data_IF_204882512670
#
_entry.id   IF_204882512670
#
_cell.length_a   1.000
_cell.length_b   1.000
_cell.length_c   1.000
_cell.angle_alpha   90.00
_cell.angle_beta   90.00
_cell.angle_gamma   90.00
#
_symmetry.space_group_name_H-M   'P 1'
#
loop_
_entity.id
_entity.type
_entity.pdbx_description
1 polymer ?
#
# COMPACT_ATOMS: atom_id res chain seq x y z
N UNK A 1 52.28 -42.28 -44.11
CA UNK A 1 52.75 -42.92 -43.06
C UNK A 1 52.85 -41.78 -42.31
N UNK A 2 52.22 -42.44 -41.08
CA UNK A 2 52.19 -41.01 -39.62
C UNK A 2 53.44 -41.68 -38.83
N UNK A 3 54.26 -40.91 -38.61
CA UNK A 3 55.46 -40.87 -37.60
C UNK A 3 55.04 -40.99 -36.65
N UNK A 4 56.13 -41.69 -35.64
CA UNK A 4 55.71 -41.83 -34.16
C UNK A 4 55.26 -40.82 -33.27
N UNK A 5 56.18 -39.54 -33.99
CA UNK A 5 55.88 -38.00 -33.28
C UNK A 5 54.65 -37.76 -33.63
N UNK A 6 53.74 -38.18 -34.50
CA UNK A 6 52.76 -37.49 -35.05
C UNK A 6 51.48 -38.40 -34.46
N UNK A 7 51.68 -39.82 -33.61
CA UNK A 7 50.91 -40.26 -33.08
C UNK A 7 50.89 -39.78 -31.39
N UNK A 8 52.11 -39.69 -30.77
CA UNK A 8 52.00 -38.88 -29.30
C UNK A 8 51.44 -37.89 -29.32
N UNK A 9 51.91 -36.76 -30.62
CA UNK A 9 50.95 -35.43 -30.21
C UNK A 9 49.80 -35.27 -30.33
N UNK A 10 48.75 -36.33 -31.12
CA UNK A 10 47.40 -36.61 -31.20
C UNK A 10 47.20 -37.11 -29.39
N UNK A 11 47.71 -38.32 -29.42
CA UNK A 11 47.59 -38.80 -27.71
C UNK A 11 47.74 -37.64 -26.62
N UNK A 12 48.67 -36.77 -26.57
CA UNK A 12 48.77 -35.58 -26.00
C UNK A 12 47.92 -34.43 -25.89
N UNK A 13 47.01 -34.45 -27.19
CA UNK A 13 46.33 -33.38 -27.05
C UNK A 13 44.80 -34.13 -27.52
N UNK A 14 44.47 -35.58 -27.31
CA UNK A 14 43.44 -36.15 -26.57
C UNK A 14 43.42 -36.28 -25.21
N UNK A 15 44.55 -36.44 -24.49
CA UNK A 15 44.58 -36.96 -23.30
C UNK A 15 43.87 -35.44 -22.30
N UNK A 16 44.88 -33.91 -22.79
CA UNK A 16 44.77 -32.74 -22.35
C UNK A 16 43.13 -32.27 -22.61
N UNK A 17 42.92 -32.86 -23.56
CA UNK A 17 41.40 -32.12 -23.66
C UNK A 17 40.52 -33.53 -23.07
N UNK A 18 40.57 -34.39 -22.77
CA UNK A 18 40.03 -35.44 -21.84
C UNK A 18 40.22 -34.78 -20.34
N UNK A 19 41.25 -34.61 -20.04
CA UNK A 19 41.39 -33.77 -18.75
C UNK A 19 41.05 -32.40 -18.52
N UNK A 20 40.82 -31.27 -19.25
CA UNK A 20 40.35 -30.58 -19.43
C UNK A 20 38.89 -30.36 -19.52
N UNK A 21 38.34 -31.22 -20.07
CA UNK A 21 36.75 -31.25 -20.12
C UNK A 21 36.28 -32.08 -18.49
N UNK A 22 37.04 -32.88 -17.98
CA UNK A 22 36.87 -33.74 -16.38
C UNK A 22 36.99 -32.70 -15.84
N UNK A 23 37.72 -31.75 -15.71
CA UNK A 23 37.96 -30.53 -14.46
C UNK A 23 36.80 -29.68 -14.65
N UNK A 24 36.74 -29.04 -15.89
CA UNK A 24 35.63 -27.66 -16.32
C UNK A 24 33.98 -29.07 -16.39
N UNK A 25 33.84 -30.06 -16.40
CA UNK A 25 32.46 -30.45 -16.42
C UNK A 25 31.51 -30.11 -15.37
N UNK A 26 32.08 -30.32 -14.23
CA UNK A 26 31.64 -30.33 -12.76
C UNK A 26 31.02 -28.76 -12.92
N UNK A 27 32.13 -27.82 -12.97
CA UNK A 27 31.46 -26.14 -13.42
C UNK A 27 30.22 -25.77 -14.28
N UNK A 28 30.95 -26.24 -15.50
CA UNK A 28 29.61 -26.34 -16.64
C UNK A 28 28.08 -26.83 -15.91
N UNK A 29 28.27 -28.08 -15.34
CA UNK A 29 26.67 -28.31 -14.77
C UNK A 29 26.73 -27.29 -13.46
N UNK A 30 27.03 -27.11 -12.86
CA UNK A 30 26.60 -25.89 -11.83
C UNK A 30 25.85 -24.45 -12.42
N UNK A 31 27.21 -24.43 -13.59
CA UNK A 31 26.63 -23.05 -14.01
C UNK A 31 25.27 -23.06 -15.00
N UNK A 32 25.07 -24.21 -15.53
CA UNK A 32 23.90 -24.34 -15.65
C UNK A 32 22.43 -24.63 -15.22
N UNK A 33 22.47 -25.18 -14.14
CA UNK A 33 21.49 -25.37 -13.08
C UNK A 33 21.44 -23.85 -12.57
N UNK A 34 22.47 -23.25 -11.86
CA UNK A 34 22.00 -21.63 -11.16
C UNK A 34 21.29 -20.91 -12.07
N UNK A 35 22.03 -21.31 -13.66
CA UNK A 35 21.04 -20.13 -14.54
C UNK A 35 19.53 -20.50 -14.66
N UNK A 36 18.91 -21.77 -14.78
CA UNK A 36 17.61 -22.54 -14.36
C UNK A 36 17.15 -21.77 -12.95
N UNK A 37 17.76 -22.07 -11.96
CA UNK A 37 17.42 -21.20 -10.81
C UNK A 37 17.25 -20.40 -10.49
N UNK A 38 18.07 -18.87 -11.25
CA UNK A 38 17.99 -17.80 -11.21
C UNK A 38 16.83 -17.23 -12.57
N UNK A 39 16.65 -18.11 -13.27
CA UNK A 39 15.16 -17.82 -14.14
C UNK A 39 13.76 -18.20 -13.38
N UNK A 40 13.64 -19.25 -12.51
CA UNK A 40 12.71 -19.75 -11.70
C UNK A 40 12.78 -18.55 -10.39
N UNK A 41 13.69 -18.04 -10.30
CA UNK A 41 13.55 -17.08 -9.09
C UNK A 41 12.94 -16.05 -9.38
N UNK A 42 13.29 -15.35 -10.52
CA UNK A 42 12.87 -14.31 -11.21
C UNK A 42 11.65 -14.49 -11.64
N UNK A 43 10.97 -15.29 -12.20
CA UNK A 43 9.51 -15.75 -12.20
C UNK A 43 8.80 -15.52 -11.08
N UNK A 44 9.47 -15.94 -9.92
CA UNK A 44 8.59 -15.94 -8.86
C UNK A 44 8.32 -14.80 -8.16
N UNK A 45 9.80 -13.89 -8.09
CA UNK A 45 9.74 -12.68 -7.60
C UNK A 45 8.36 -11.78 -8.71
N UNK A 46 8.62 -12.04 -9.88
CA UNK A 46 7.39 -10.83 -10.63
C UNK A 46 5.74 -11.75 -10.58
N UNK A 47 5.50 -13.01 -10.25
CA UNK A 47 4.55 -13.30 -9.55
C UNK A 47 4.15 -12.59 -8.50
N UNK A 48 5.35 -12.72 -7.16
CA UNK A 48 4.93 -12.32 -6.22
C UNK A 48 4.60 -10.67 -6.14
N UNK A 49 5.28 -9.90 -6.76
CA UNK A 49 5.39 -8.46 -6.97
C UNK A 49 3.85 -7.73 -7.74
N UNK A 50 3.57 -8.79 -8.80
CA UNK A 50 1.84 -9.10 -8.74
C UNK A 50 0.84 -9.07 -7.90
N UNK A 51 1.26 -10.44 -7.79
CA UNK A 51 0.22 -10.80 -6.35
C UNK A 51 0.23 -9.13 -4.82
N UNK A 52 1.22 -8.44 -4.75
CA UNK A 52 0.94 -7.70 -3.86
C UNK A 52 0.48 -6.72 -4.79
N UNK A 53 1.04 -5.93 -6.19
CA UNK A 53 -0.30 -5.17 -6.51
C UNK A 53 -1.38 -5.44 -6.60
N UNK A 54 -1.27 -6.20 -7.19
CA UNK A 54 -3.01 -7.03 -6.66
C UNK A 54 -3.85 -6.93 -5.37
N UNK A 55 -3.11 -7.05 -4.28
CA UNK A 55 -3.43 -6.63 -2.37
C UNK A 55 -3.64 -5.38 -2.34
N UNK A 56 -3.02 -4.65 -2.91
CA UNK A 56 -2.65 -3.02 -2.40
C UNK A 56 -3.84 -2.41 -3.33
N UNK A 57 -4.35 -2.65 -4.35
CA UNK A 57 -5.18 -2.31 -5.14
C UNK A 57 -6.40 -2.82 -5.30
N UNK A 58 -6.78 -3.73 -4.50
CA UNK A 58 -7.79 -4.79 -3.41
C UNK A 58 -8.02 -3.41 -1.83
N UNK A 59 -6.74 -3.92 -1.49
CA UNK A 59 -7.06 -2.78 -0.13
C UNK A 59 -7.10 -1.14 -0.22
N UNK A 60 -6.92 -0.62 -1.42
CA UNK A 60 -7.11 0.78 -1.81
C UNK A 60 -8.98 0.22 -2.31
N UNK A 61 -9.21 -0.04 -2.99
CA UNK A 61 -10.58 -0.41 -3.07
C UNK A 61 -11.58 -0.47 -1.65
N UNK A 62 -11.00 -1.43 -1.04
CA UNK A 62 -11.53 -1.98 0.43
C UNK A 62 -11.78 -0.35 1.08
N UNK A 63 -10.45 0.16 1.66
CA UNK A 63 -10.39 1.60 2.36
C UNK A 63 -11.21 2.54 1.50
N UNK A 64 -11.45 2.40 0.41
CA UNK A 64 -12.65 3.36 -0.72
C UNK A 64 -14.14 3.12 -0.10
N UNK A 65 -14.41 1.74 0.37
CA UNK A 65 -15.18 0.98 0.62
C UNK A 65 -15.98 0.95 1.79
N UNK A 66 -15.36 0.81 2.80
CA UNK A 66 -15.39 0.80 4.46
C UNK A 66 -15.44 2.21 5.25
N UNK A 67 -16.15 2.48 4.53
CA UNK A 67 -16.98 3.15 5.66
C UNK A 67 -18.35 2.32 5.67
N UNK A 68 -18.88 1.44 6.32
CA UNK A 68 -20.46 0.64 6.58
C UNK A 68 -21.09 1.73 6.69
N UNK A 69 -22.66 1.95 6.23
CA UNK A 69 -23.44 2.64 6.58
C UNK A 69 -24.29 2.06 7.94
N UNK A 70 -23.33 2.29 9.04
CA UNK A 70 -24.36 2.10 9.90
C UNK A 70 -25.41 3.43 10.18
N UNK A 71 -26.22 3.24 8.97
CA UNK A 71 -27.38 3.84 9.07
C UNK A 71 -28.00 4.15 10.15
N UNK A 72 -27.74 4.21 10.94
CA UNK A 72 -28.46 5.08 12.12
C UNK A 72 -28.80 6.58 11.27
N UNK A 73 -30.21 6.47 11.37
CA UNK A 73 -30.35 7.70 10.66
C UNK A 73 -29.99 8.83 11.48
N UNK A 74 -28.32 9.23 10.76
CA UNK A 74 -28.07 10.37 10.93
C UNK A 74 -28.84 11.96 10.92
N UNK A 75 -29.77 12.47 11.43
CA UNK A 75 -30.66 13.82 11.46
C UNK A 75 -29.67 14.63 11.94
N UNK A 76 -29.58 15.32 10.63
CA UNK A 76 -28.75 16.72 11.17
C UNK A 76 -29.97 17.46 11.73
N UNK A 77 -29.48 18.02 12.82
CA UNK A 77 -30.20 19.35 13.46
C UNK A 77 -29.40 20.67 14.09
N UNK A 78 -29.95 21.85 13.03
CA UNK A 78 -29.07 22.94 13.26
C UNK A 78 -29.02 23.20 14.67
N UNK A 79 -30.10 23.54 15.61
CA UNK A 79 -29.96 23.66 16.70
C UNK A 79 -28.66 22.89 17.85
N UNK A 80 -29.31 21.20 17.30
CA UNK A 80 -28.46 20.23 17.91
C UNK A 80 -27.36 20.30 17.73
N UNK A 81 -26.37 20.97 16.26
CA UNK A 81 -24.94 21.05 15.99
C UNK A 81 -24.55 22.38 16.55
N UNK A 82 -25.00 23.73 16.61
CA UNK A 82 -24.79 24.96 17.50
C UNK A 82 -24.70 24.52 19.13
N UNK A 83 -25.15 24.13 19.64
CA UNK A 83 -25.31 23.18 21.07
C UNK A 83 -24.21 21.80 21.06
N UNK A 84 -24.03 21.50 20.06
CA UNK A 84 -22.68 20.93 20.08
C UNK A 84 -21.15 20.78 20.01
N UNK A 85 -21.32 22.26 19.37
CA UNK A 85 -20.27 23.36 19.26
C UNK A 85 -19.58 24.28 20.35
N UNK A 86 -20.86 24.62 21.13
CA UNK A 86 -20.62 24.88 22.24
C UNK A 86 -20.27 23.98 23.34
N UNK A 87 -20.74 23.13 23.62
CA UNK A 87 -20.34 22.23 24.57
C UNK A 87 -18.97 21.77 24.65
N UNK A 88 -18.75 21.67 22.86
CA UNK A 88 -17.09 21.19 22.72
C UNK A 88 -15.91 22.69 22.77
N UNK A 89 -16.52 23.40 23.30
CA UNK A 89 -16.30 24.70 23.56
C UNK A 89 -15.11 25.73 22.10
N UNK A 90 -15.22 25.05 21.23
CA UNK A 90 -14.81 25.63 19.76
C UNK A 90 -14.90 26.36 18.94
N UNK A 91 -14.52 27.52 18.20
CA UNK A 91 -14.56 28.08 17.55
C UNK A 91 -15.10 27.63 15.94
N UNK A 92 -15.94 28.39 15.36
CA UNK A 92 -16.54 27.78 14.15
C UNK A 92 -15.65 27.25 13.12
N UNK A 93 -14.34 28.19 13.22
CA UNK A 93 -12.79 27.65 12.03
C UNK A 93 -12.56 26.45 13.11
N UNK A 94 -12.17 26.26 14.21
CA UNK A 94 -11.36 25.14 14.74
C UNK A 94 -12.78 23.39 14.69
N UNK A 95 -13.99 24.10 14.35
CA UNK A 95 -15.11 23.35 14.23
C UNK A 95 -15.12 22.47 12.71
N UNK A 96 -14.37 23.54 11.73
CA UNK A 96 -14.62 23.29 10.75
C UNK A 96 -13.16 22.60 10.23
N UNK A 97 -12.19 22.95 10.53
CA UNK A 97 -10.61 22.19 10.73
C UNK A 97 -11.18 20.79 11.36
N UNK A 98 -11.63 20.54 12.44
CA UNK A 98 -12.00 19.23 12.59
C UNK A 98 -12.86 18.06 12.06
N UNK A 99 -13.94 19.01 11.10
CA UNK A 99 -14.70 18.36 10.57
C UNK A 99 -14.02 18.69 8.81
N UNK A 100 -13.11 18.93 8.70
CA UNK A 100 -12.23 19.49 7.03
C UNK A 100 -12.96 20.16 6.18
N UNK A 101 -14.21 20.93 6.76
CA UNK A 101 -14.55 22.52 5.93
C UNK A 101 -14.09 23.65 5.98
N UNK A 102 -14.53 24.40 5.83
CA UNK A 102 -14.51 25.92 6.05
C UNK A 102 -15.28 26.88 7.41
N UNK A 103 -14.74 27.36 8.03
CA UNK A 103 -15.46 27.90 9.53
C UNK A 103 -17.01 28.71 8.14
N UNK A 104 -16.91 29.20 7.39
CA UNK A 104 -17.71 29.93 6.63
C UNK A 104 -19.16 29.07 6.59
N UNK A 105 -18.85 27.17 6.22
CA UNK A 105 -19.91 26.41 5.91
C UNK A 105 -20.29 25.85 7.51
N UNK A 106 -19.69 26.00 8.30
CA UNK A 106 -20.19 25.45 9.35
C UNK A 106 -21.11 26.84 10.17
N UNK A 107 -20.99 28.38 9.98
CA UNK A 107 -22.10 29.45 9.73
C UNK A 107 -22.80 28.91 9.23
N UNK A 108 -22.97 28.41 7.84
CA UNK A 108 -24.12 28.14 7.21
C UNK A 108 -25.06 27.07 7.50
N UNK A 109 -24.52 25.96 7.75
CA UNK A 109 -25.36 24.93 8.88
C UNK A 109 -25.73 25.29 9.94
N UNK A 110 -24.94 26.22 10.83
CA UNK A 110 -25.75 26.61 12.19
C UNK A 110 -27.11 27.45 12.11
N UNK A 111 -27.02 28.34 10.84
CA UNK A 111 -27.93 29.32 10.31
C UNK A 111 -28.67 28.48 9.44
N UNK A 112 -28.68 27.15 9.11
CA UNK A 112 -29.85 26.89 8.44
C UNK A 112 -29.68 26.88 6.92
N UNK A 113 -28.77 27.65 6.44
CA UNK A 113 -28.68 28.01 5.22
C UNK A 113 -27.98 27.50 4.38
N UNK A 114 -27.58 25.89 4.67
CA UNK A 114 -27.13 24.91 4.20
C UNK A 114 -27.40 23.69 4.71
N UNK A 115 -27.32 22.49 4.04
CA UNK A 115 -27.26 21.29 4.47
C UNK A 115 -26.11 20.76 4.56
N UNK A 116 -25.47 19.76 5.56
CA UNK A 116 -24.29 19.07 4.99
C UNK A 116 -24.45 17.71 4.16
N UNK A 117 -23.37 17.55 3.68
CA UNK A 117 -23.81 16.35 2.81
C UNK A 117 -23.39 14.77 3.31
N UNK A 118 -23.52 13.69 2.95
CA UNK A 118 -23.55 12.36 3.58
C UNK A 118 -21.87 12.43 4.39
N UNK A 119 -20.73 12.58 3.59
CA UNK A 119 -19.56 12.21 3.76
C UNK A 119 -19.79 13.63 5.40
N UNK A 120 -20.10 14.58 4.82
CA UNK A 120 -19.94 15.78 6.05
C UNK A 120 -21.03 15.45 7.25
N UNK A 121 -21.72 14.69 7.36
CA UNK A 121 -22.90 13.62 8.35
C UNK A 121 -22.23 12.87 8.81
N UNK A 122 -21.50 12.00 8.54
CA UNK A 122 -20.19 11.30 8.95
C UNK A 122 -19.40 11.78 10.38
N UNK A 123 -18.66 12.62 9.69
CA UNK A 123 -17.72 13.74 10.16
C UNK A 123 -18.53 14.73 11.20
N UNK A 124 -19.66 14.64 11.59
CA UNK A 124 -20.42 15.58 12.46
C UNK A 124 -20.43 14.10 13.49
N UNK A 125 -21.30 12.79 13.12
CA UNK A 125 -21.22 11.94 14.23
C UNK A 125 -19.72 11.84 14.40
N UNK A 126 -19.12 11.28 14.06
CA UNK A 126 -17.99 11.22 14.89
C UNK A 126 -17.41 12.30 16.05
N UNK A 127 -17.61 13.81 15.29
CA UNK A 127 -17.27 14.92 15.95
C UNK A 127 -18.09 14.99 17.36
N UNK A 128 -19.62 14.14 17.73
CA UNK A 128 -20.09 14.06 18.42
C UNK A 128 -20.18 13.18 19.39
N UNK A 129 -19.07 11.94 18.86
CA UNK A 129 -18.93 11.14 19.60
C UNK A 129 -17.35 11.55 20.40
N UNK A 130 -16.70 12.41 20.06
CA UNK A 130 -15.41 13.12 20.91
C UNK A 130 -15.41 13.90 22.15
N UNK A 131 -14.77 13.79 22.85
CA UNK A 131 -14.91 14.43 24.12
C UNK A 131 -14.01 15.47 24.17
N UNK A 132 -14.15 16.68 24.91
CA UNK A 132 -13.21 18.13 24.58
C UNK A 132 -11.77 18.40 24.49
N UNK A 133 -11.11 17.41 25.58
CA UNK A 133 -10.31 16.32 25.61
C UNK A 133 -9.74 16.35 24.49
N UNK A 134 -9.96 14.97 23.54
CA UNK A 134 -9.84 14.27 22.34
C UNK A 134 -10.15 15.95 20.88
N UNK A 135 -10.96 17.02 21.30
CA UNK A 135 -10.85 17.73 20.29
C UNK A 135 -9.70 18.96 20.23
N UNK A 136 -9.48 19.11 21.58
CA UNK A 136 -8.51 20.29 22.21
C UNK A 136 -6.54 19.20 21.35
N UNK A 137 -6.65 18.21 21.48
CA UNK A 137 -5.43 17.31 21.10
C UNK A 137 -5.64 17.09 19.46
N UNK A 138 -6.91 17.16 18.55
CA UNK A 138 -7.06 17.26 17.60
C UNK A 138 -6.51 18.50 16.64
N UNK A 139 -6.94 19.89 17.41
CA UNK A 139 -6.59 20.70 17.37
C UNK A 139 -5.53 21.47 17.64
N UNK A 140 -4.42 20.83 18.49
CA UNK A 140 -3.16 21.15 18.98
C UNK A 140 -2.67 20.79 17.91
N UNK A 141 -2.61 19.83 16.57
CA UNK A 141 -1.42 19.35 15.65
C UNK A 141 -1.87 19.73 14.41
#
# INVERSE_FOLDING_TARGET
MSTFANQIKTEISRISKKEARAESAALKKSASQYRSDIAALKRRVAALESLVGKLQKASQKESKVALPPESENLRFRVDGFASLRKKLGVTANEMGALLGVSGQSVYKWEQGKAKPRASQLAAIAAARKLGKRAVAERLAK
#
